data_IF_905868115718
#
_entry.id   IF_905868115718
#
_cell.length_a   1.000
_cell.length_b   1.000
_cell.length_c   1.000
_cell.angle_alpha   90.00
_cell.angle_beta   90.00
_cell.angle_gamma   90.00
#
_symmetry.space_group_name_H-M   'P 1'
#
loop_
_entity.id
_entity.type
_entity.pdbx_description
1 polymer ?
#
# COMPACT_ATOMS: atom_id res chain seq x y z
N UNK A 1 -11.35 -7.95 16.15
CA UNK A 1 -10.68 -6.86 16.98
C UNK A 1 -11.38 -5.38 16.27
N UNK A 2 -12.09 -4.61 17.64
CA UNK A 2 -12.97 -3.62 16.71
C UNK A 2 -12.24 -2.34 16.51
N UNK A 3 -11.90 -1.83 15.36
CA UNK A 3 -11.31 -0.07 15.27
C UNK A 3 -12.23 0.81 15.47
N UNK A 4 -12.01 1.69 16.59
CA UNK A 4 -13.00 2.84 16.76
C UNK A 4 -12.27 3.64 16.03
N UNK A 5 -12.63 3.78 13.93
CA UNK A 5 -12.46 4.38 13.50
C UNK A 5 -12.56 6.13 13.40
N UNK A 6 -13.55 6.38 14.44
CA UNK A 6 -13.68 8.08 14.96
C UNK A 6 -12.95 8.55 15.75
N UNK A 7 -11.85 7.39 16.13
CA UNK A 7 -10.57 8.23 16.55
C UNK A 7 -9.38 8.10 15.75
N UNK A 8 -8.95 7.93 14.62
CA UNK A 8 -8.10 8.52 13.84
C UNK A 8 -8.48 9.83 13.50
N UNK A 9 -7.23 10.40 13.43
CA UNK A 9 -6.92 11.43 12.84
C UNK A 9 -6.03 11.94 12.03
N UNK A 10 -5.37 10.90 11.64
CA UNK A 10 -4.38 10.85 9.97
C UNK A 10 -4.48 9.85 9.56
N UNK A 11 -4.93 10.09 8.30
CA UNK A 11 -5.02 8.67 7.32
C UNK A 11 -3.91 8.96 6.10
N UNK A 12 -2.49 8.46 6.93
CA UNK A 12 -1.24 8.18 6.32
C UNK A 12 -0.35 7.51 7.01
N UNK A 13 0.14 6.89 5.85
CA UNK A 13 1.36 5.84 6.35
C UNK A 13 2.22 6.20 5.61
N UNK A 14 3.82 6.30 6.20
CA UNK A 14 5.28 6.31 5.49
C UNK A 14 5.85 5.75 6.20
N UNK A 15 6.64 5.05 5.30
CA UNK A 15 7.98 4.16 5.72
C UNK A 15 8.87 4.02 4.75
N UNK A 16 10.33 4.03 4.78
CA UNK A 16 11.30 3.19 4.10
C UNK A 16 11.80 2.15 4.23
N UNK A 17 12.26 1.34 3.07
CA UNK A 17 11.74 -0.09 2.98
C UNK A 17 13.19 -0.40 2.08
N UNK A 18 13.97 -1.02 2.14
CA UNK A 18 15.25 -1.68 1.23
C UNK A 18 14.67 -3.42 1.18
N UNK A 19 15.03 -3.95 -0.76
CA UNK A 19 15.06 -5.55 -0.40
C UNK A 19 15.67 -5.89 -1.64
N UNK A 20 16.16 -6.49 -2.29
CA UNK A 20 16.61 -7.42 -2.99
C UNK A 20 15.70 -8.62 -3.92
N UNK A 21 14.74 -8.66 -2.95
CA UNK A 21 13.76 -9.32 -3.23
C UNK A 21 12.63 -9.19 -4.07
N UNK A 22 12.40 -9.75 -5.59
CA UNK A 22 11.49 -8.93 -6.63
C UNK A 22 9.92 -8.95 -6.20
N UNK A 23 9.54 -10.05 -5.08
CA UNK A 23 7.83 -10.12 -4.91
C UNK A 23 7.81 -10.34 -3.36
N UNK A 24 6.76 -9.61 -2.97
CA UNK A 24 6.52 -10.21 -1.34
C UNK A 24 5.32 -8.68 -0.92
N UNK A 25 4.82 -9.06 0.34
CA UNK A 25 4.12 -8.19 0.79
C UNK A 25 5.05 -7.19 2.00
N UNK A 26 4.39 -5.45 1.37
CA UNK A 26 5.29 -4.72 2.58
C UNK A 26 4.24 -4.65 3.54
N UNK A 27 2.75 -4.50 3.01
CA UNK A 27 2.01 -3.20 4.10
C UNK A 27 0.26 -4.29 3.73
N UNK A 28 -0.17 -5.01 4.58
CA UNK A 28 -1.28 -5.53 5.09
C UNK A 28 -2.47 -4.78 5.86
N UNK A 29 -3.55 -4.47 5.28
CA UNK A 29 -4.25 -3.83 6.38
C UNK A 29 -6.10 -3.99 5.82
N UNK A 30 -6.72 -4.08 6.79
CA UNK A 30 -7.80 -4.90 6.70
C UNK A 30 -9.18 -4.13 7.95
N UNK A 31 -10.31 -3.89 7.46
CA UNK A 31 -11.08 -3.66 8.58
C UNK A 31 -12.26 -4.89 8.86
N UNK A 32 -11.70 -5.69 7.41
CA UNK A 32 -12.84 -7.21 7.30
C UNK A 32 -12.01 -8.06 6.22
N UNK A 33 -11.33 -9.10 6.59
CA UNK A 33 -10.72 -9.87 6.04
C UNK A 33 -11.21 -10.30 4.55
N UNK A 34 -12.34 -10.73 4.64
CA UNK A 34 -13.11 -10.91 3.50
C UNK A 34 -13.70 -10.02 2.42
N UNK A 35 -13.81 -8.94 2.81
CA UNK A 35 -14.20 -7.98 1.77
C UNK A 35 -14.08 -6.38 1.86
N UNK A 36 -13.13 -6.01 2.88
CA UNK A 36 -12.63 -5.07 2.91
C UNK A 36 -11.03 -4.92 3.14
N UNK A 37 -10.34 -4.77 2.30
CA UNK A 37 -8.74 -4.75 2.83
C UNK A 37 -8.13 -4.07 1.65
N UNK A 38 -6.97 -3.79 1.92
CA UNK A 38 -5.54 -3.39 1.36
C UNK A 38 -4.31 -3.84 1.22
N UNK A 39 -3.49 -4.21 -0.02
CA UNK A 39 -2.07 -4.56 0.82
C UNK A 39 -1.52 -3.77 -0.91
N UNK A 40 -0.28 -3.28 -0.30
CA UNK A 40 0.97 -3.20 -0.98
C UNK A 40 2.05 -4.08 -0.95
N UNK A 41 2.64 -3.98 -2.16
CA UNK A 41 3.70 -5.47 -2.05
C UNK A 41 4.40 -4.93 -3.42
N UNK A 42 5.32 -5.92 -3.41
CA UNK A 42 6.27 -5.68 -4.86
C UNK A 42 6.06 -6.88 -5.49
N UNK A 43 5.66 -6.60 -7.10
CA UNK A 43 5.54 -7.88 -7.98
C UNK A 43 6.64 -7.71 -9.66
N UNK A 44 7.57 -8.07 -9.48
CA UNK A 44 8.52 -7.56 -10.50
C UNK A 44 9.19 -6.67 -10.60
N UNK A 45 9.47 -6.19 -9.11
CA UNK A 45 10.35 -5.23 -8.51
C UNK A 45 9.91 -4.35 -8.19
N UNK A 46 8.20 -3.98 -8.80
CA UNK A 46 7.25 -2.74 -8.81
C UNK A 46 6.42 -2.71 -7.40
N UNK A 47 6.39 -2.01 -7.25
CA UNK A 47 4.74 -1.46 -6.37
C UNK A 47 3.76 -1.42 -6.96
N UNK A 48 3.09 -2.60 -6.14
CA UNK A 48 1.68 -3.43 -6.66
C UNK A 48 0.98 -2.86 -5.32
N UNK A 49 -0.17 -2.55 -5.99
CA UNK A 49 -1.50 -2.21 -4.36
C UNK A 49 -2.62 -3.16 -5.44
N UNK A 50 -3.10 -4.05 -4.50
CA UNK A 50 -3.96 -4.47 -4.00
C UNK A 50 -5.58 -4.02 -3.76
N UNK A 51 -6.81 -3.62 -3.16
CA UNK A 51 -7.44 -3.56 -2.87
C UNK A 51 -8.60 -4.24 -3.13
N UNK A 52 -9.68 -4.40 -2.04
CA UNK A 52 -11.34 -4.87 -2.80
C UNK A 52 -11.79 -4.28 -1.51
N UNK A 53 -12.65 -3.57 -1.33
CA UNK A 53 -13.77 -2.87 -0.70
C UNK A 53 -14.99 -2.65 -1.62
N UNK A 54 -16.24 -2.25 -0.90
CA UNK A 54 -17.29 -2.16 -1.81
C UNK A 54 -17.39 -1.22 -2.45
N UNK A 55 -16.03 -0.24 -2.75
CA UNK A 55 -16.95 0.57 -3.59
C UNK A 55 -15.53 0.22 -4.70
N UNK A 56 -14.72 -0.56 -4.82
CA UNK A 56 -13.57 -0.90 -5.72
C UNK A 56 -13.05 -2.21 -5.94
N UNK A 57 -12.77 -3.03 -6.56
CA UNK A 57 -12.10 -4.86 -6.57
C UNK A 57 -10.52 -3.90 -7.59
N UNK A 58 -9.34 -3.41 -7.18
CA UNK A 58 -8.37 -3.13 -8.43
C UNK A 58 -7.33 -4.30 -7.77
N UNK A 59 -5.94 -4.15 -8.97
CA UNK A 59 -5.16 -4.33 -9.04
C UNK A 59 -4.20 -3.65 -9.82
N UNK A 60 -3.46 -2.66 -9.23
CA UNK A 60 -2.29 -1.88 -10.08
C UNK A 60 -1.15 -2.25 -9.69
N UNK A 61 -0.23 -2.43 -10.60
CA UNK A 61 1.53 -2.21 -10.05
C UNK A 61 1.60 -0.65 -11.02
N UNK A 62 2.62 0.04 -10.51
CA UNK A 62 3.01 1.61 -10.96
C UNK A 62 4.93 1.66 -10.48
N UNK A 63 5.29 2.34 -10.85
CA UNK A 63 6.30 3.17 -10.44
C UNK A 63 7.44 2.72 -10.77
N UNK A 64 9.05 2.47 -10.80
CA UNK A 64 9.95 1.64 -11.05
C UNK A 64 10.67 0.83 -9.83
N UNK A 65 11.82 0.37 -10.71
CA UNK A 65 11.96 -0.80 -9.26
C UNK A 65 12.33 -0.40 -8.22
N UNK A 66 12.15 -0.80 -7.22
CA UNK A 66 12.63 -0.90 -5.58
C UNK A 66 13.43 -2.03 -5.34
N UNK A 67 13.77 -3.20 -6.30
CA UNK A 67 14.47 -4.23 -5.71
C UNK A 67 16.15 -4.28 -5.77
N UNK A 68 16.58 -3.36 -6.05
CA UNK A 68 18.12 -2.58 -5.78
C UNK A 68 18.88 -2.59 -4.75
N UNK A 69 18.30 -3.21 -3.70
CA UNK A 69 19.40 -3.03 -2.36
C UNK A 69 19.40 -1.70 -2.05
N UNK A 70 18.45 -0.54 -2.20
CA UNK A 70 18.97 0.64 -2.20
C UNK A 70 17.49 0.97 -1.11
N UNK A 71 17.81 2.09 -0.38
CA UNK A 71 16.86 2.43 0.70
C UNK A 71 15.47 3.51 -0.36
N UNK A 72 14.18 3.24 -0.17
CA UNK A 72 13.32 3.90 -0.94
C UNK A 72 12.33 4.43 0.26
N UNK A 73 11.70 6.12 -0.24
CA UNK A 73 10.49 5.72 0.69
C UNK A 73 9.62 5.98 0.07
N UNK A 74 8.84 5.21 0.82
CA UNK A 74 7.27 5.56 0.18
C UNK A 74 6.32 6.05 1.03
N UNK A 75 5.84 7.06 0.22
CA UNK A 75 4.95 8.28 0.69
C UNK A 75 3.99 8.18 -0.07
N UNK A 76 2.28 8.08 -0.21
CA UNK A 76 1.33 8.21 -0.67
C UNK A 76 1.04 9.20 -1.15
N UNK A 77 1.24 9.11 -2.45
CA UNK A 77 1.35 10.20 -3.42
C UNK A 77 -0.24 10.89 -3.17
N UNK A 78 -0.83 12.33 -2.78
CA UNK A 78 -1.78 12.46 -3.02
C UNK A 78 -2.22 13.12 -4.35
N UNK A 79 -3.60 12.78 -4.42
CA UNK A 79 -4.04 12.86 -5.63
C UNK A 79 -3.60 14.69 -6.37
N UNK A 80 -3.40 14.61 -7.10
CA UNK A 80 -2.86 16.15 -7.89
C UNK A 80 -3.86 17.12 -7.84
N UNK A 81 -5.22 16.96 -7.36
CA UNK A 81 -6.32 17.68 -7.25
C UNK A 81 -6.93 18.23 -5.88
N UNK A 82 -5.86 17.66 -4.61
CA UNK A 82 -5.90 18.47 -3.48
C UNK A 82 -5.38 19.88 -2.95
N UNK A 83 -5.89 20.69 -3.71
CA UNK A 83 -5.35 22.17 -3.47
C UNK A 83 -6.93 23.18 -3.97
#
# INVERSE_FOLDING_TARGET
MTFNLTKITKISSSFEFRTWDPEGVIFYGDTNPKNDWFMLGLRDGRPEIQLRNHWAQLTVSAGPRLDDGKWHQERPLLPPFAW
#
